data_IF_750808875806
#
_entry.id   IF_750808875806
#
_cell.length_a   1.000
_cell.length_b   1.000
_cell.length_c   1.000
_cell.angle_alpha   90.00
_cell.angle_beta   90.00
_cell.angle_gamma   90.00
#
_symmetry.space_group_name_H-M   'P 1'
#
loop_
_entity.id
_entity.type
_entity.pdbx_description
1 polymer ?
#
# COMPACT_ATOMS: atom_id res chain seq x y z
N UNK A 1 -33.58 16.99 16.57
CA UNK A 1 -32.76 17.79 15.74
C UNK A 1 -32.90 19.07 15.87
N UNK A 2 -33.97 20.01 15.70
CA UNK A 2 -33.96 21.49 16.36
C UNK A 2 -33.30 21.93 17.29
N UNK A 3 -33.87 20.90 18.13
CA UNK A 3 -33.24 21.67 19.85
C UNK A 3 -31.86 21.17 20.11
N UNK A 4 -31.36 20.28 19.10
CA UNK A 4 -29.98 20.15 19.84
C UNK A 4 -29.24 21.07 18.60
N UNK A 5 -29.87 21.76 17.78
CA UNK A 5 -29.05 22.89 16.73
C UNK A 5 -29.55 23.86 17.30
N UNK A 6 -30.72 24.18 17.97
CA UNK A 6 -30.33 24.79 18.96
C UNK A 6 -29.61 25.73 20.50
N UNK A 7 -29.31 24.26 21.02
CA UNK A 7 -28.05 24.50 21.69
C UNK A 7 -27.15 24.65 21.35
N UNK A 8 -26.47 23.96 20.14
CA UNK A 8 -25.37 24.46 19.85
C UNK A 8 -25.18 25.51 19.21
N UNK A 9 -26.10 26.45 18.75
CA UNK A 9 -25.94 28.08 18.60
C UNK A 9 -25.54 28.61 19.77
N UNK A 10 -26.55 28.15 20.87
CA UNK A 10 -26.21 29.00 22.06
C UNK A 10 -24.98 28.55 22.83
N UNK A 11 -24.10 27.60 22.84
CA UNK A 11 -23.06 27.19 22.91
C UNK A 11 -21.81 27.11 22.26
N UNK A 12 -21.36 28.12 21.85
CA UNK A 12 -20.64 28.24 20.77
C UNK A 12 -18.96 28.02 20.99
N UNK A 13 -18.82 27.62 22.54
CA UNK A 13 -17.57 26.79 23.47
C UNK A 13 -17.37 25.32 22.99
N UNK A 14 -18.74 24.79 21.92
CA UNK A 14 -18.59 23.47 22.00
C UNK A 14 -17.66 23.19 20.87
N UNK A 15 -17.46 24.41 19.96
CA UNK A 15 -16.43 24.90 18.68
C UNK A 15 -15.14 24.12 18.63
N UNK A 16 -14.70 25.03 20.16
CA UNK A 16 -13.57 25.30 20.48
C UNK A 16 -12.91 23.62 20.73
N UNK A 17 -13.94 23.08 21.64
CA UNK A 17 -13.40 21.91 22.11
C UNK A 17 -13.23 21.02 21.41
N UNK A 18 -14.66 20.85 20.37
CA UNK A 18 -14.38 20.08 19.23
C UNK A 18 -12.79 19.91 18.31
N UNK A 19 -12.63 21.30 17.91
CA UNK A 19 -11.05 21.11 17.20
C UNK A 19 -10.05 21.54 18.18
N UNK A 20 -9.75 21.26 19.50
CA UNK A 20 -9.14 21.05 20.33
C UNK A 20 -9.11 19.60 20.27
N UNK A 21 -9.85 18.85 20.41
CA UNK A 21 -9.50 17.57 20.30
C UNK A 21 -9.29 16.80 18.99
N UNK A 22 -9.40 17.46 18.01
CA UNK A 22 -8.75 17.09 16.93
C UNK A 22 -7.32 17.56 16.61
N UNK A 23 -6.72 18.54 17.36
CA UNK A 23 -5.62 19.16 16.78
C UNK A 23 -4.42 18.36 17.76
N UNK A 24 -4.92 17.68 18.17
CA UNK A 24 -3.84 16.70 18.95
C UNK A 24 -2.65 15.85 18.09
N UNK A 25 -1.74 15.39 18.12
CA UNK A 25 -0.93 14.70 16.94
C UNK A 25 -1.36 13.34 16.92
N UNK A 26 -1.18 12.94 15.12
CA UNK A 26 -1.29 11.56 15.12
C UNK A 26 -0.83 10.32 16.50
N UNK A 27 -1.97 9.68 17.01
CA UNK A 27 -1.61 8.65 18.01
C UNK A 27 -0.34 7.37 17.06
N UNK A 28 -0.77 7.25 15.70
CA UNK A 28 -0.03 6.05 15.17
C UNK A 28 1.55 6.65 14.72
N UNK A 29 2.05 5.32 14.72
CA UNK A 29 3.63 5.85 14.12
C UNK A 29 3.04 5.65 12.38
N UNK A 30 3.87 6.59 11.45
CA UNK A 30 3.53 6.15 10.26
C UNK A 30 4.39 4.77 9.72
N UNK A 31 3.83 4.47 8.71
CA UNK A 31 4.05 3.17 8.45
C UNK A 31 5.65 3.33 7.25
N UNK A 32 6.43 2.58 7.02
CA UNK A 32 7.64 2.63 6.38
C UNK A 32 7.11 2.43 5.02
N UNK A 33 6.17 1.41 4.80
CA UNK A 33 5.98 1.01 3.58
C UNK A 33 5.18 1.92 2.40
N UNK A 34 6.00 2.43 1.68
CA UNK A 34 5.32 3.59 0.58
C UNK A 34 3.97 3.23 -0.05
N UNK A 35 3.38 2.34 -0.41
CA UNK A 35 2.13 1.88 -0.99
C UNK A 35 0.93 2.12 0.48
N UNK A 36 1.34 2.77 1.89
CA UNK A 36 0.95 2.91 2.54
C UNK A 36 0.68 4.20 2.87
N UNK A 37 1.43 5.31 2.82
CA UNK A 37 2.28 6.38 2.51
C UNK A 37 1.01 7.96 1.46
N UNK A 38 -0.51 7.53 1.36
CA UNK A 38 -1.01 7.90 0.58
C UNK A 38 -1.66 9.16 0.50
N UNK A 39 -1.67 9.44 2.07
CA UNK A 39 -2.17 10.65 2.69
C UNK A 39 -1.29 11.10 3.53
N UNK A 40 0.57 11.11 3.20
CA UNK A 40 1.50 11.61 4.16
C UNK A 40 1.75 13.06 3.86
N UNK A 41 1.12 13.19 2.72
CA UNK A 41 1.21 14.87 2.13
C UNK A 41 0.98 15.01 0.35
N UNK A 42 0.35 15.97 0.27
CA UNK A 42 0.41 16.16 -1.10
C UNK A 42 1.70 16.11 -2.31
N UNK A 43 1.33 15.58 -3.48
CA UNK A 43 2.79 16.14 -4.40
C UNK A 43 2.66 17.48 -4.98
N UNK A 44 4.15 17.56 -4.75
CA UNK A 44 4.20 19.13 -5.98
C UNK A 44 3.44 19.27 -6.91
N UNK A 45 3.66 20.60 -7.46
CA UNK A 45 3.13 20.74 -8.81
C UNK A 45 4.71 20.39 -10.32
N UNK A 46 5.89 20.37 -9.46
CA UNK A 46 7.19 19.91 -10.08
C UNK A 46 6.93 18.19 -10.38
N UNK A 47 6.55 17.62 -8.90
CA UNK A 47 7.05 15.93 -8.86
C UNK A 47 5.67 15.66 -9.40
N UNK A 48 4.67 16.54 -9.86
CA UNK A 48 3.31 15.93 -10.80
C UNK A 48 3.43 16.19 -12.19
N UNK A 49 4.53 16.72 -12.53
CA UNK A 49 4.84 17.26 -13.56
C UNK A 49 5.85 15.74 -14.55
N UNK A 50 6.90 16.02 -13.31
CA UNK A 50 7.81 14.90 -13.47
C UNK A 50 7.16 13.19 -13.66
N UNK A 51 6.15 12.87 -12.74
CA UNK A 51 5.59 12.07 -12.61
C UNK A 51 4.26 12.07 -13.98
N UNK A 52 3.94 12.64 -14.74
CA UNK A 52 3.18 12.89 -16.23
C UNK A 52 4.59 12.59 -17.01
N UNK A 53 6.12 12.89 -17.23
CA UNK A 53 7.15 12.11 -17.68
C UNK A 53 7.70 11.40 -18.35
N UNK A 54 7.14 9.95 -16.39
CA UNK A 54 7.40 8.99 -16.40
C UNK A 54 6.23 8.54 -17.17
N UNK A 55 4.54 8.92 -16.96
CA UNK A 55 3.55 8.07 -17.33
C UNK A 55 3.81 7.99 -19.13
N UNK A 56 4.60 8.97 -19.49
CA UNK A 56 4.47 9.11 -20.88
C UNK A 56 5.88 8.52 -21.56
N UNK A 57 6.53 7.90 -20.74
CA UNK A 57 8.29 7.27 -20.65
C UNK A 57 8.02 5.58 -20.97
N UNK A 58 8.24 5.15 -21.99
CA UNK A 58 8.18 3.82 -22.19
C UNK A 58 9.49 3.08 -21.66
N UNK A 59 8.71 1.63 -21.11
CA UNK A 59 9.08 1.30 -19.71
C UNK A 59 10.57 1.11 -19.76
N UNK A 60 11.09 0.38 -20.89
CA UNK A 60 12.79 0.38 -21.23
C UNK A 60 13.46 1.55 -21.11
N UNK A 61 12.78 2.33 -21.00
CA UNK A 61 13.69 4.00 -21.41
C UNK A 61 13.70 4.93 -19.30
N UNK A 62 12.77 3.99 -18.93
CA UNK A 62 12.50 4.70 -17.24
C UNK A 62 14.09 4.53 -16.60
N UNK A 63 14.77 3.64 -17.04
CA UNK A 63 16.11 3.18 -15.92
C UNK A 63 17.20 4.59 -16.57
N UNK A 64 17.13 5.28 -17.97
CA UNK A 64 17.93 5.86 -18.42
C UNK A 64 17.53 7.47 -18.41
N UNK A 65 16.48 7.68 -17.37
CA UNK A 65 15.77 9.20 -17.05
C UNK A 65 16.01 9.72 -15.99
N UNK A 66 16.92 10.62 -16.23
CA UNK A 66 17.51 11.51 -15.23
C UNK A 66 16.41 13.06 -14.56
N UNK A 67 15.84 12.00 -14.06
CA UNK A 67 14.50 12.88 -12.97
C UNK A 67 14.59 12.99 -11.71
N UNK A 68 15.03 14.56 -11.42
CA UNK A 68 15.24 14.16 -9.51
C UNK A 68 13.95 14.74 -9.38
N UNK A 69 13.58 14.29 -8.17
CA UNK A 69 12.13 13.87 -7.37
C UNK A 69 12.85 14.75 -6.27
N UNK A 70 11.03 16.20 -5.36
CA UNK A 70 11.21 16.76 -4.13
C UNK A 70 10.84 15.64 -3.21
N UNK A 71 9.59 14.60 -3.38
CA UNK A 71 9.40 13.84 -2.73
C UNK A 71 9.97 12.31 -2.61
N UNK A 72 10.19 11.60 -1.05
CA UNK A 72 10.88 10.85 -1.49
C UNK A 72 10.53 9.41 -1.86
N UNK A 73 9.01 9.51 -1.55
CA UNK A 73 8.16 8.60 -1.57
C UNK A 73 8.26 8.03 -3.53
N UNK A 74 8.50 8.76 -4.05
CA UNK A 74 8.48 8.85 -5.55
C UNK A 74 9.12 7.66 -6.14
N UNK A 75 10.78 8.03 -5.71
CA UNK A 75 11.63 6.81 -6.01
C UNK A 75 11.41 5.42 -5.69
N UNK A 76 10.85 5.01 -4.57
CA UNK A 76 10.13 3.90 -3.96
C UNK A 76 8.90 3.66 -4.85
N UNK A 77 8.09 3.99 -5.01
CA UNK A 77 7.12 4.17 -5.64
C UNK A 77 7.10 3.63 -7.34
N UNK A 78 8.23 4.97 -8.05
CA UNK A 78 8.59 4.02 -9.57
C UNK A 78 9.51 2.66 -9.39
N UNK A 79 10.16 2.56 -8.15
CA UNK A 79 10.76 1.17 -8.49
C UNK A 79 9.61 -0.28 -7.94
N UNK A 80 8.79 -0.20 -7.16
CA UNK A 80 7.77 -0.57 -7.59
C UNK A 80 6.70 -0.84 -8.75
N UNK A 81 6.82 0.19 -9.15
CA UNK A 81 5.97 0.11 -10.19
C UNK A 81 6.22 -0.70 -11.57
N UNK A 82 8.08 -0.04 -11.67
CA UNK A 82 8.92 -0.87 -12.44
C UNK A 82 8.98 -2.36 -12.19
N UNK A 83 9.06 -2.63 -11.06
CA UNK A 83 9.59 -4.12 -10.48
C UNK A 83 7.73 -5.08 -10.69
N UNK A 84 6.77 -4.58 -10.32
CA UNK A 84 5.16 -5.13 -10.79
C UNK A 84 4.83 -5.63 -11.85
N UNK A 85 4.89 -4.15 -12.70
CA UNK A 85 4.35 -4.04 -13.99
C UNK A 85 5.59 -4.42 -14.89
N UNK A 86 7.06 -4.21 -15.08
CA UNK A 86 7.38 -4.33 -16.20
C UNK A 86 9.07 -5.34 -15.40
N UNK A 87 8.81 -6.41 -15.30
CA UNK A 87 9.77 -6.89 -14.16
C UNK A 87 11.48 -7.12 -15.33
N UNK A 88 11.19 -6.92 -16.40
CA UNK A 88 11.90 -7.58 -18.06
C UNK A 88 12.94 -6.43 -18.00
N UNK A 89 11.95 -5.34 -17.38
CA UNK A 89 13.16 -3.91 -17.20
C UNK A 89 14.03 -3.44 -16.46
N UNK A 90 14.19 -4.33 -15.41
CA UNK A 90 15.05 -4.28 -14.25
C UNK A 90 16.76 -4.77 -14.42
N UNK A 91 17.52 -4.36 -14.12
CA UNK A 91 19.00 -5.10 -14.49
C UNK A 91 19.07 -6.33 -13.21
N UNK A 92 20.51 -6.48 -12.91
CA UNK A 92 20.23 -7.93 -11.95
C UNK A 92 20.42 -7.26 -10.66
N UNK A 93 21.08 -6.04 -10.92
CA UNK A 93 20.86 -5.51 -9.33
C UNK A 93 19.80 -5.19 -8.12
N UNK A 94 18.60 -4.34 -9.36
CA UNK A 94 17.94 -4.08 -9.41
C UNK A 94 16.68 -5.62 -9.01
N UNK A 95 16.50 -6.43 -9.62
CA UNK A 95 16.19 -7.85 -9.68
C UNK A 95 16.69 -8.93 -8.46
N UNK A 96 17.90 -8.81 -8.06
CA UNK A 96 18.21 -8.88 -6.19
C UNK A 96 17.11 -8.00 -5.48
N UNK A 97 16.95 -6.68 -5.56
CA UNK A 97 16.72 -5.83 -4.74
C UNK A 97 15.01 -6.54 -4.30
N UNK A 98 14.14 -6.59 -5.49
CA UNK A 98 13.36 -6.85 -5.56
C UNK A 98 13.21 -8.11 -5.03
N UNK A 99 14.33 -8.89 -5.56
CA UNK A 99 13.90 -10.25 -4.63
C UNK A 99 13.65 -10.12 -3.10
N UNK A 100 14.61 -9.79 -2.38
CA UNK A 100 15.10 -9.51 -1.08
C UNK A 100 13.56 -8.31 -0.25
N UNK A 101 12.87 -7.76 -1.59
CA UNK A 101 11.77 -7.24 -0.94
C UNK A 101 10.56 -8.15 -0.96
N UNK A 102 10.91 -9.23 -1.92
CA UNK A 102 9.87 -10.06 -1.85
C UNK A 102 9.41 -11.19 -0.17
N UNK A 103 11.30 -11.26 -0.04
CA UNK A 103 11.53 -12.25 0.84
C UNK A 103 11.29 -11.41 2.36
N UNK A 104 11.06 -9.71 2.28
CA UNK A 104 10.59 -9.43 3.45
C UNK A 104 9.29 -9.11 3.62
N UNK A 105 8.47 -9.26 2.84
CA UNK A 105 6.88 -9.53 2.30
C UNK A 105 6.55 -10.66 2.84
N UNK A 106 6.93 -11.59 1.86
CA UNK A 106 6.97 -13.31 2.21
C UNK A 106 7.64 -13.97 3.22
N UNK A 107 7.55 -13.67 4.21
CA UNK A 107 8.34 -13.81 5.47
C UNK A 107 7.72 -15.47 6.00
N UNK A 108 8.80 -16.55 6.63
CA UNK A 108 8.53 -17.69 7.18
C UNK A 108 6.96 -17.84 7.65
N UNK A 109 7.00 -16.35 8.97
CA UNK A 109 6.02 -16.04 9.72
C UNK A 109 4.67 -15.76 8.92
N UNK A 110 4.59 -14.87 7.90
CA UNK A 110 3.23 -14.82 7.48
C UNK A 110 2.99 -15.90 6.34
N UNK A 111 3.82 -16.87 5.93
CA UNK A 111 3.19 -17.56 5.58
C UNK A 111 2.72 -19.07 6.18
N UNK A 112 3.62 -19.37 7.16
CA UNK A 112 3.10 -20.06 7.82
C UNK A 112 1.43 -19.47 8.50
N UNK A 113 1.44 -18.28 8.92
CA UNK A 113 -0.05 -17.74 9.40
C UNK A 113 -1.08 -17.86 8.41
N UNK A 114 -0.79 -17.79 6.98
CA UNK A 114 -1.58 -18.09 5.53
C UNK A 114 -2.12 -19.53 5.44
N UNK A 115 -0.85 -20.22 5.58
CA UNK A 115 -1.29 -21.28 5.73
C UNK A 115 -2.30 -21.98 7.08
N UNK A 116 -1.81 -21.41 8.03
CA UNK A 116 -3.12 -21.55 8.99
C UNK A 116 -4.25 -20.86 9.10
N UNK A 117 -4.36 -20.07 7.94
CA UNK A 117 -5.65 -19.35 7.69
C UNK A 117 -6.70 -20.54 7.00
N UNK A 118 -5.70 -20.85 5.71
CA UNK A 118 -6.21 -21.83 4.69
C UNK A 118 -6.82 -22.66 5.26
N UNK A 119 -6.02 -23.53 6.17
CA UNK A 119 -6.44 -24.31 6.80
C UNK A 119 -7.96 -24.56 7.62
N UNK A 120 -7.87 -23.48 8.57
CA UNK A 120 -9.08 -23.06 9.45
C UNK A 120 -10.50 -22.82 8.50
N UNK A 121 -9.78 -22.55 7.16
CA UNK A 121 -11.03 -21.55 6.70
C UNK A 121 -11.84 -23.15 6.04
N UNK A 122 -10.46 -23.96 4.95
CA UNK A 122 -11.49 -25.45 4.63
C UNK A 122 -12.18 -26.30 5.95
N UNK A 123 -11.82 -26.47 6.88
CA UNK A 123 -12.61 -26.71 7.63
C UNK A 123 -13.90 -26.32 7.99
N UNK A 124 -13.75 -25.04 7.93
CA UNK A 124 -15.22 -24.37 7.94
C UNK A 124 -16.14 -24.44 6.98
N UNK A 125 -15.37 -24.28 5.81
CA UNK A 125 -16.40 -24.44 4.75
C UNK A 125 -16.29 -26.23 3.80
N UNK A 126 -15.93 -26.96 5.21
CA UNK A 126 -16.13 -28.85 4.52
C UNK A 126 -17.57 -28.79 3.63
N UNK A 127 -17.92 -28.68 3.31
CA UNK A 127 -19.25 -28.91 2.29
C UNK A 127 -19.22 -28.00 1.45
N UNK A 128 -18.87 -27.03 1.38
CA UNK A 128 -18.96 -26.21 0.42
C UNK A 128 -18.07 -25.97 -0.89
N UNK A 129 -17.93 -27.38 -1.92
CA UNK A 129 -17.38 -27.54 -2.92
C UNK A 129 -16.49 -26.25 -3.33
N UNK A 130 -17.43 -25.45 -3.98
CA UNK A 130 -16.46 -24.03 -4.53
C UNK A 130 -15.95 -23.10 -3.82
N UNK A 131 -16.26 -23.55 -2.74
CA UNK A 131 -15.19 -22.31 -1.40
C UNK A 131 -13.62 -23.35 -1.03
N UNK A 132 -14.29 -24.87 -1.09
CA UNK A 132 -12.71 -26.00 -0.97
C UNK A 132 -12.04 -25.35 -2.09
N UNK A 133 -12.45 -25.38 -3.50
CA UNK A 133 -12.08 -25.29 -4.74
C UNK A 133 -10.96 -24.08 -4.78
N UNK A 134 -11.83 -23.05 -4.31
CA UNK A 134 -11.07 -21.44 -4.06
C UNK A 134 -9.76 -21.70 -3.45
N UNK A 135 -9.87 -22.27 -2.29
CA UNK A 135 -9.07 -22.43 -1.03
C UNK A 135 -7.64 -23.26 -1.77
N UNK A 136 -7.93 -24.27 -2.71
CA UNK A 136 -6.93 -25.39 -3.17
C UNK A 136 -6.09 -24.49 -3.59
N UNK A 137 -7.23 -23.69 -5.13
CA UNK A 137 -6.15 -22.49 -5.96
C UNK A 137 -5.10 -21.30 -5.55
N UNK A 138 -5.79 -21.00 -4.02
CA UNK A 138 -5.31 -19.87 -3.10
C UNK A 138 -4.01 -20.92 -2.88
N UNK A 139 -3.68 -21.91 -2.20
CA UNK A 139 -2.97 -22.94 -1.68
C UNK A 139 -2.09 -22.99 -2.83
N UNK A 140 -2.47 -23.71 -3.99
CA UNK A 140 -1.31 -23.69 -5.54
C UNK A 140 -0.77 -22.54 -5.62
N UNK A 141 -1.27 -21.05 -5.45
CA UNK A 141 -0.79 -20.29 -6.19
C UNK A 141 0.32 -19.64 -4.91
N UNK A 142 0.19 -19.36 -3.76
CA UNK A 142 0.93 -19.49 -2.31
C UNK A 142 2.45 -20.25 -2.84
N UNK A 143 2.28 -21.37 -3.17
CA UNK A 143 3.84 -22.27 -3.72
C UNK A 143 4.06 -22.19 -5.09
N UNK A 144 3.47 -21.65 -5.80
CA UNK A 144 4.28 -21.08 -6.95
C UNK A 144 4.57 -19.65 -7.16
N UNK A 145 4.76 -18.81 -6.13
CA UNK A 145 5.21 -17.55 -5.63
C UNK A 145 6.06 -17.49 -4.62
N UNK A 146 6.51 -18.74 -3.81
CA UNK A 146 7.73 -18.38 -2.57
C UNK A 146 8.92 -18.93 -3.89
#
# INVERSE_FOLDING_TARGET
CLDNLKVLRENPQVRDKVVAIFAEAEPFAASDNVDAQLYDGFFSDADRAAMKIVLETEPRNLPALDITFVDKRIEKLLFNYRARNFPGTLDDAEQQRWLEHRRQVLTPEFLQQYANELQMLSQQYAEDKTKLGLLKSLWQYATEIV
#
